data_IF_000559109584
#
_entry.id   IF_000559109584
#
_cell.length_a   1.000
_cell.length_b   1.000
_cell.length_c   1.000
_cell.angle_alpha   90.00
_cell.angle_beta   90.00
_cell.angle_gamma   90.00
#
_symmetry.space_group_name_H-M   'P 1'
#
loop_
_entity.id
_entity.type
_entity.pdbx_description
1 polymer ?
#
# COMPACT_ATOMS: atom_id res chain seq x y z
N UNK A 1 -21.30 18.47 -28.58
CA UNK A 1 -19.70 18.67 -27.89
C UNK A 1 -19.39 18.00 -26.39
N UNK A 2 -20.72 16.97 -25.53
CA UNK A 2 -20.71 16.57 -24.51
C UNK A 2 -19.81 15.58 -24.84
N UNK A 3 -19.95 14.50 -25.66
CA UNK A 3 -19.19 13.28 -26.46
C UNK A 3 -17.85 13.23 -26.87
N UNK A 4 -17.29 14.73 -27.18
CA UNK A 4 -15.61 15.04 -27.13
C UNK A 4 -15.20 15.10 -25.66
N UNK A 5 -15.77 16.11 -24.76
CA UNK A 5 -15.46 16.50 -23.71
C UNK A 5 -15.20 14.76 -22.81
N UNK A 6 -15.94 13.84 -22.72
CA UNK A 6 -16.04 12.97 -22.22
C UNK A 6 -15.08 12.01 -22.41
N UNK A 7 -14.25 11.74 -23.80
CA UNK A 7 -13.56 11.41 -24.69
C UNK A 7 -12.19 12.01 -23.81
N UNK A 8 -12.40 13.46 -24.27
CA UNK A 8 -11.07 14.28 -23.25
C UNK A 8 -10.72 13.58 -22.13
N UNK A 9 -11.96 13.63 -21.02
CA UNK A 9 -11.32 13.07 -19.70
C UNK A 9 -11.38 11.38 -19.66
N UNK A 10 -11.37 10.82 -20.35
CA UNK A 10 -11.14 9.15 -20.33
C UNK A 10 -9.35 9.52 -20.76
N UNK A 11 -9.16 10.20 -21.64
CA UNK A 11 -7.66 10.02 -22.23
C UNK A 11 -6.73 10.53 -21.20
N UNK A 12 -6.94 12.17 -20.37
CA UNK A 12 -6.77 12.16 -19.10
C UNK A 12 -6.03 11.51 -18.07
N UNK A 13 -7.56 10.10 -17.81
CA UNK A 13 -6.97 9.59 -16.70
C UNK A 13 -5.78 8.72 -16.99
N UNK A 14 -5.27 8.48 -17.93
CA UNK A 14 -4.12 7.39 -18.08
C UNK A 14 -2.41 7.97 -17.83
N UNK A 15 -2.77 9.27 -17.51
CA UNK A 15 -1.45 10.42 -16.95
C UNK A 15 -1.82 9.94 -15.46
N UNK A 16 -2.52 9.49 -14.86
CA UNK A 16 -2.73 9.19 -13.15
C UNK A 16 -1.78 8.42 -13.12
N UNK A 17 -1.22 8.51 -11.87
CA UNK A 17 0.01 8.12 -11.09
C UNK A 17 -0.39 7.24 -9.82
N UNK A 18 -0.84 6.57 -9.17
CA UNK A 18 -1.02 5.80 -7.91
C UNK A 18 0.02 5.95 -7.37
N UNK A 19 1.60 5.93 -7.79
CA UNK A 19 2.47 5.89 -7.14
C UNK A 19 2.88 7.14 -6.19
N UNK A 20 3.83 7.16 -4.47
CA UNK A 20 3.58 8.34 -3.81
C UNK A 20 5.50 7.62 -3.49
N UNK A 21 5.76 8.95 -3.95
CA UNK A 21 7.71 9.51 -3.42
C UNK A 21 7.30 9.86 -2.11
N UNK A 22 8.44 9.60 -1.12
CA UNK A 22 8.15 9.93 0.44
C UNK A 22 9.87 10.51 0.38
N UNK A 23 10.01 11.79 0.82
CA UNK A 23 11.15 12.61 0.82
C UNK A 23 12.10 12.33 -0.12
N UNK A 24 11.51 12.41 -1.53
CA UNK A 24 11.79 12.70 -2.89
C UNK A 24 11.09 13.10 -3.55
N UNK A 25 12.18 13.63 -4.66
CA UNK A 25 11.01 14.68 -5.83
C UNK A 25 10.13 13.29 -6.63
N UNK A 26 10.97 12.11 -7.20
CA UNK A 26 10.39 11.14 -8.16
C UNK A 26 10.49 9.80 -7.70
N UNK A 27 9.51 8.75 -8.39
CA UNK A 27 9.61 7.47 -7.85
C UNK A 27 10.76 7.14 -8.87
N UNK A 28 10.92 6.00 -8.47
CA UNK A 28 12.20 4.92 -8.47
C UNK A 28 11.51 3.82 -9.03
N UNK A 29 11.58 3.24 -10.05
CA UNK A 29 10.67 1.92 -10.49
C UNK A 29 9.44 2.28 -10.93
N UNK A 30 9.34 1.37 -12.08
CA UNK A 30 7.37 1.20 -12.43
C UNK A 30 6.77 0.33 -11.46
N UNK A 31 7.22 -0.78 -10.98
CA UNK A 31 6.44 -1.10 -9.91
C UNK A 31 6.32 -1.33 -8.56
N UNK A 32 6.59 0.14 -8.18
CA UNK A 32 6.25 0.62 -6.59
C UNK A 32 5.18 1.16 -6.43
N UNK A 33 4.29 1.13 -5.15
CA UNK A 33 3.44 2.06 -5.17
C UNK A 33 3.73 3.21 -4.10
N UNK A 34 4.90 2.42 -3.24
CA UNK A 34 4.87 3.45 -1.67
C UNK A 34 6.78 3.82 -2.25
N UNK A 35 7.55 4.67 -2.03
CA UNK A 35 8.93 5.24 -2.39
C UNK A 35 9.62 5.82 -1.62
N UNK A 36 10.54 5.64 -0.58
CA UNK A 36 10.95 6.25 0.64
C UNK A 36 12.45 6.76 -0.38
N UNK A 37 13.06 8.00 0.49
CA UNK A 37 14.36 8.33 -0.38
C UNK A 37 15.52 6.97 0.23
N UNK A 38 16.26 6.75 -0.18
CA UNK A 38 17.25 5.56 -0.16
C UNK A 38 18.21 6.42 0.90
N UNK A 39 19.06 7.91 0.61
CA UNK A 39 20.27 8.11 1.46
C UNK A 39 19.57 8.91 2.61
N UNK A 40 20.38 8.48 3.78
CA UNK A 40 20.07 8.85 5.06
C UNK A 40 18.73 8.69 5.93
N UNK A 41 17.99 7.86 5.27
CA UNK A 41 16.90 7.23 5.28
C UNK A 41 16.24 6.97 6.62
N UNK A 42 15.61 7.47 7.59
CA UNK A 42 14.79 7.40 8.77
C UNK A 42 13.05 7.12 8.32
N UNK A 43 12.82 7.54 7.38
CA UNK A 43 11.04 6.90 6.67
C UNK A 43 10.70 5.66 5.91
N UNK A 44 9.79 5.23 6.87
CA UNK A 44 9.16 3.96 6.80
C UNK A 44 7.35 4.08 7.41
N UNK A 45 6.97 2.90 6.72
CA UNK A 45 5.83 2.36 7.19
C UNK A 45 6.31 2.33 8.94
N UNK A 46 5.62 3.16 9.55
CA UNK A 46 5.13 2.02 10.91
C UNK A 46 3.84 0.96 11.39
N UNK A 47 4.10 -0.32 11.14
CA UNK A 47 3.65 -1.40 11.86
C UNK A 47 3.03 -1.59 12.80
N UNK A 48 1.79 -1.88 13.46
CA UNK A 48 1.68 -2.84 14.65
C UNK A 48 2.24 -4.07 14.53
N UNK A 49 2.98 -4.39 15.88
CA UNK A 49 3.52 -5.65 15.93
C UNK A 49 2.73 -6.07 17.05
N UNK A 50 3.14 -7.62 16.39
CA UNK A 50 2.03 -8.45 17.72
C UNK A 50 2.08 -9.71 17.97
N UNK A 51 2.09 -10.52 18.81
CA UNK A 51 3.31 -11.28 19.21
C UNK A 51 2.65 -13.02 18.19
N UNK A 52 1.26 -12.87 17.57
CA UNK A 52 1.04 -14.05 16.62
C UNK A 52 -0.08 -13.59 15.82
N UNK A 53 -0.68 -14.14 15.05
CA UNK A 53 -2.03 -13.16 14.11
C UNK A 53 -2.97 -13.91 14.41
N UNK A 54 -3.06 -14.82 15.36
CA UNK A 54 -4.35 -15.47 16.14
C UNK A 54 -5.39 -14.71 16.44
N UNK A 55 -4.98 -13.51 17.19
CA UNK A 55 -6.23 -12.10 17.61
C UNK A 55 -6.14 -10.75 16.97
N UNK A 56 -4.88 -10.90 15.54
CA UNK A 56 -5.01 -9.78 14.89
C UNK A 56 -6.11 -8.92 13.94
N UNK A 57 -7.44 -9.70 13.87
CA UNK A 57 -8.25 -9.50 12.99
C UNK A 57 -9.47 -9.28 14.01
N UNK A 58 -9.98 -8.23 12.95
CA UNK A 58 -11.18 -7.56 13.82
C UNK A 58 -12.18 -8.49 13.56
N UNK A 59 -13.55 -8.43 14.50
CA UNK A 59 -14.90 -9.25 13.93
C UNK A 59 -15.14 -9.07 13.20
N UNK A 60 -15.43 -7.98 12.42
CA UNK A 60 -16.11 -7.75 11.23
C UNK A 60 -15.28 -8.11 10.19
N UNK A 61 -15.22 -9.32 9.45
CA UNK A 61 -14.33 -10.26 8.63
C UNK A 61 -14.12 -8.99 6.99
N UNK A 62 -15.11 -8.22 6.84
CA UNK A 62 -15.00 -7.26 5.52
C UNK A 62 -14.23 -6.49 5.71
N UNK A 63 -13.46 -5.96 7.04
CA UNK A 63 -12.49 -4.80 7.18
C UNK A 63 -10.93 -5.52 7.17
N UNK A 64 -11.14 -6.75 7.34
CA UNK A 64 -9.45 -7.35 7.59
C UNK A 64 -8.75 -7.50 6.49
N UNK A 65 -9.26 -7.84 5.31
CA UNK A 65 -8.51 -7.51 4.10
C UNK A 65 -7.41 -6.19 3.21
N UNK A 66 -6.21 -6.40 3.34
CA UNK A 66 -5.35 -5.10 3.68
C UNK A 66 -4.93 -4.56 4.78
N UNK A 67 -4.75 -5.35 6.01
CA UNK A 67 -4.15 -5.35 7.04
C UNK A 67 -2.88 -5.42 7.01
N UNK A 68 -1.73 -5.18 7.05
CA UNK A 68 -0.42 -5.13 8.01
C UNK A 68 0.19 -5.10 8.83
N UNK A 69 0.89 -6.38 9.40
CA UNK A 69 1.55 -6.38 10.58
C UNK A 69 2.59 -6.50 10.71
N UNK A 70 3.34 -6.76 11.84
CA UNK A 70 4.88 -7.45 12.34
C UNK A 70 4.43 -8.63 13.08
N UNK A 71 4.84 -9.72 12.48
CA UNK A 71 4.33 -11.15 13.26
C UNK A 71 6.03 -11.53 14.26
N UNK A 72 5.35 -11.65 15.62
CA UNK A 72 6.71 -11.89 15.92
C UNK A 72 7.11 -12.99 16.25
N UNK A 73 6.11 -13.98 15.85
CA UNK A 73 6.32 -15.66 16.71
C UNK A 73 7.40 -15.87 15.45
N UNK A 74 7.39 -15.20 14.37
CA UNK A 74 8.02 -15.83 12.66
C UNK A 74 9.23 -14.73 12.69
N UNK A 75 9.06 -13.42 12.89
CA UNK A 75 9.37 -12.32 12.29
C UNK A 75 9.55 -11.65 11.32
N UNK A 76 8.32 -11.82 10.64
CA UNK A 76 7.68 -11.48 9.34
C UNK A 76 6.87 -10.48 9.57
N UNK A 77 7.05 -9.52 8.43
CA UNK A 77 5.33 -8.82 8.12
C UNK A 77 4.45 -9.66 7.24
N UNK A 78 3.71 -9.51 7.43
CA UNK A 78 2.17 -10.36 6.65
C UNK A 78 1.25 -9.33 6.58
N UNK A 79 0.84 -9.27 4.96
CA UNK A 79 -0.61 -8.82 4.87
C UNK A 79 -1.66 -9.69 4.88
N UNK A 80 -2.72 -9.54 5.53
CA UNK A 80 -4.28 -10.37 5.50
C UNK A 80 -4.74 -9.67 4.11
N UNK A 81 -4.32 -10.56 3.32
CA UNK A 81 -5.37 -10.39 1.34
C UNK A 81 -6.39 -11.87 1.77
N UNK A 82 -7.06 -11.85 0.17
CA UNK A 82 -8.06 -12.76 0.15
C UNK A 82 -8.30 -13.72 1.44
N UNK A 83 -8.42 -12.83 2.60
CA UNK A 83 -8.65 -13.84 3.67
C UNK A 83 -7.84 -14.98 4.05
N UNK A 84 -6.24 -14.35 3.70
CA UNK A 84 -4.98 -15.88 3.77
C UNK A 84 -4.25 -14.64 4.18
N UNK A 85 -3.54 -14.71 5.24
CA UNK A 85 -1.93 -14.24 5.79
C UNK A 85 -0.92 -14.59 4.57
N UNK A 86 -0.29 -14.03 4.13
CA UNK A 86 0.57 -14.25 3.18
C UNK A 86 2.36 -13.28 3.54
#
# INVERSE_FOLDING_TARGET
MKNIQIVVAMFLSIFSLGQVSIGKDKVNGSATILDFNETNNTRGIILSAVNNVSNALATVSANNNGTFLLDKSDNKIKMYENNVWV
#
